data_IF_397938184737
#
_entry.id   IF_397938184737
#
_cell.length_a   1.000
_cell.length_b   1.000
_cell.length_c   1.000
_cell.angle_alpha   90.00
_cell.angle_beta   90.00
_cell.angle_gamma   90.00
#
_symmetry.space_group_name_H-M   'P 1'
#
loop_
_entity.id
_entity.type
_entity.pdbx_description
1 polymer ?
#
# COMPACT_ATOMS: atom_id res chain seq x y z
N UNK A 1 -14.18 -18.07 5.40
CA UNK A 1 -13.55 -16.60 6.14
C UNK A 1 -12.18 -16.15 5.28
N UNK A 2 -12.21 -15.33 4.52
CA UNK A 2 -10.64 -14.60 3.43
C UNK A 2 -9.50 -13.63 4.39
N UNK A 3 -9.20 -14.21 4.64
CA UNK A 3 -7.70 -13.60 5.08
C UNK A 3 -6.80 -12.36 3.84
N UNK A 4 -7.19 -11.47 3.95
CA UNK A 4 -6.69 -10.35 3.24
C UNK A 4 -5.23 -10.48 3.18
N UNK A 5 -4.63 -10.64 5.09
CA UNK A 5 -3.36 -10.28 5.10
C UNK A 5 -2.75 -11.54 4.59
N UNK A 6 -2.86 -12.66 4.83
CA UNK A 6 -2.38 -14.09 4.28
C UNK A 6 -2.23 -14.54 2.73
N UNK A 7 -3.79 -13.45 2.22
CA UNK A 7 -3.38 -13.97 1.09
C UNK A 7 -2.58 -12.82 0.33
N UNK A 8 -2.29 -11.39 0.55
CA UNK A 8 -1.64 -10.33 0.02
C UNK A 8 0.25 -11.02 0.17
N UNK A 9 0.48 -11.82 0.93
CA UNK A 9 1.86 -12.66 1.38
C UNK A 9 1.99 -14.19 0.87
N UNK A 10 1.20 -14.78 0.01
CA UNK A 10 1.45 -15.94 -0.06
C UNK A 10 2.02 -16.10 -1.48
N UNK A 11 3.19 -17.27 -1.64
CA UNK A 11 4.09 -17.58 -2.45
C UNK A 11 3.09 -17.54 -3.60
N UNK A 12 2.17 -18.44 -3.28
CA UNK A 12 1.66 -18.93 -4.61
C UNK A 12 0.83 -18.25 -5.28
N UNK A 13 0.65 -16.99 -5.09
CA UNK A 13 -0.58 -15.82 -5.73
C UNK A 13 0.78 -14.92 -6.00
N UNK A 14 1.90 -14.21 -5.14
CA UNK A 14 2.40 -13.38 -5.58
C UNK A 14 4.09 -13.80 -5.97
N UNK A 15 4.12 -14.79 -5.73
CA UNK A 15 5.83 -15.65 -5.84
C UNK A 15 6.45 -14.94 -5.02
N UNK A 16 8.05 -15.49 -5.18
CA UNK A 16 8.89 -15.74 -3.69
C UNK A 16 9.21 -14.14 -2.79
N UNK A 17 8.66 -12.94 -3.87
CA UNK A 17 9.09 -11.45 -3.61
C UNK A 17 7.76 -10.90 -2.89
N UNK A 18 6.79 -11.78 -2.90
CA UNK A 18 5.44 -11.57 -2.26
C UNK A 18 5.41 -10.52 -0.81
N UNK A 19 6.48 -10.68 0.02
CA UNK A 19 6.58 -9.84 1.19
C UNK A 19 7.94 -8.64 0.98
N UNK A 20 8.22 -8.34 -0.35
CA UNK A 20 8.72 -7.33 -1.01
C UNK A 20 7.99 -5.99 -1.30
N UNK A 21 8.59 -4.93 -0.77
CA UNK A 21 7.57 -3.43 -1.48
C UNK A 21 8.59 -2.91 -3.04
N UNK A 22 7.56 -3.24 -3.81
CA UNK A 22 7.88 -3.86 -5.29
C UNK A 22 6.85 -3.10 -6.07
N UNK A 23 7.16 -2.06 -6.33
CA UNK A 23 5.84 -1.17 -7.02
C UNK A 23 6.20 -1.50 -8.60
N UNK A 24 6.93 -1.94 -9.00
CA UNK A 24 7.35 -2.34 -10.41
C UNK A 24 6.34 -3.61 -10.58
N UNK A 25 6.20 -4.30 -9.85
CA UNK A 25 5.06 -5.09 -9.98
C UNK A 25 3.47 -4.79 -10.32
N UNK A 26 3.72 -3.84 -10.69
CA UNK A 26 1.85 -2.85 -11.26
C UNK A 26 1.94 -2.70 -12.50
N UNK A 27 3.53 -2.19 -13.17
CA UNK A 27 3.97 -1.69 -14.04
C UNK A 27 4.55 -2.79 -15.13
N UNK A 28 3.45 -2.65 -16.75
CA UNK A 28 4.39 -3.15 -17.51
C UNK A 28 5.50 -3.13 -18.41
N UNK A 29 6.54 -3.93 -18.87
CA UNK A 29 7.38 -3.58 -19.44
C UNK A 29 7.83 -2.22 -20.19
N UNK A 30 6.35 -1.72 -21.26
CA UNK A 30 6.75 -0.92 -21.82
C UNK A 30 5.67 0.58 -20.98
N UNK A 31 5.79 0.42 -19.92
CA UNK A 31 5.03 1.78 -19.12
C UNK A 31 3.86 1.78 -18.63
N UNK A 32 2.94 0.84 -18.95
CA UNK A 32 1.42 1.02 -18.65
C UNK A 32 1.26 -0.10 -17.29
N UNK A 33 0.18 0.71 -16.54
CA UNK A 33 -0.59 -0.15 -15.81
C UNK A 33 -1.16 -1.31 -16.04
N UNK A 34 -0.43 -2.38 -14.96
CA UNK A 34 -0.57 -3.68 -15.29
C UNK A 34 -1.63 -3.95 -14.43
N UNK A 35 -3.21 -4.63 -14.87
CA UNK A 35 -4.32 -4.75 -14.69
C UNK A 35 -4.38 -6.43 -14.02
N UNK A 36 -4.60 -6.01 -12.40
CA UNK A 36 -4.73 -7.38 -11.21
C UNK A 36 -5.98 -7.42 -11.30
N UNK A 37 -6.45 -8.35 -11.52
CA UNK A 37 -7.67 -8.94 -11.38
C UNK A 37 -8.60 -8.77 -9.68
N UNK A 38 -9.48 -7.83 -9.59
CA UNK A 38 -9.89 -8.03 -8.09
C UNK A 38 -9.77 -9.08 -7.36
N UNK A 39 -10.18 -10.53 -7.53
CA UNK A 39 -9.69 -11.79 -6.65
C UNK A 39 -8.85 -11.72 -6.32
N UNK A 40 -7.66 -11.50 -7.25
CA UNK A 40 -5.96 -11.64 -6.36
C UNK A 40 -5.79 -10.48 -5.93
N UNK A 41 -6.16 -8.99 -5.93
CA UNK A 41 -5.65 -7.71 -5.37
C UNK A 41 -7.04 -7.48 -5.14
N UNK A 42 -7.25 -8.53 -3.69
CA UNK A 42 -8.75 -7.61 -2.83
C UNK A 42 -8.91 -6.58 -1.61
N UNK A 43 -7.50 -5.79 -1.88
CA UNK A 43 -7.67 -4.66 -0.86
C UNK A 43 -9.12 -4.00 -0.75
N UNK A 44 -9.64 -3.81 -1.46
CA UNK A 44 -10.85 -3.01 -1.89
C UNK A 44 -12.30 -3.99 -1.99
N UNK A 45 -12.29 -4.91 -1.74
CA UNK A 45 -13.23 -6.49 -2.00
C UNK A 45 -13.66 -6.53 -3.62
N UNK A 46 -14.27 -7.46 -4.05
CA UNK A 46 -15.01 -7.17 -5.59
C UNK A 46 -15.85 -7.53 -5.60
N UNK A 47 -16.60 -7.37 -6.72
CA UNK A 47 -17.77 -7.60 -7.43
C UNK A 47 -18.24 -6.71 -6.68
N UNK A 48 -20.38 -7.01 -6.95
CA UNK A 48 -20.91 -6.02 -6.61
C UNK A 48 -20.82 -4.87 -5.10
N UNK A 49 -20.35 -5.94 -3.93
CA UNK A 49 -19.67 -5.15 -2.67
C UNK A 49 -18.56 -4.47 -2.98
N UNK A 50 -17.81 -4.21 -3.96
CA UNK A 50 -16.46 -3.56 -3.99
C UNK A 50 -17.18 -1.92 -3.30
N UNK A 51 -15.74 -1.66 -2.40
CA UNK A 51 -15.66 -0.90 -2.05
C UNK A 51 -16.05 0.62 -2.51
N UNK A 52 -17.46 1.43 -2.36
CA UNK A 52 -17.82 2.48 -3.01
C UNK A 52 -16.76 3.39 -2.99
N UNK A 53 -15.82 3.71 -1.81
CA UNK A 53 -14.94 4.70 -1.69
C UNK A 53 -13.08 4.36 -2.63
N UNK A 54 -13.41 3.10 -3.37
CA UNK A 54 -12.09 2.88 -3.82
C UNK A 54 -11.08 4.22 -4.68
N UNK A 55 -12.34 4.75 -5.78
CA UNK A 55 -11.72 6.27 -6.31
C UNK A 55 -11.52 7.07 -5.44
N UNK A 56 -12.05 7.58 -4.63
CA UNK A 56 -11.85 8.42 -4.21
C UNK A 56 -10.68 8.24 -2.84
N UNK A 57 -10.46 7.06 -2.47
CA UNK A 57 -9.34 6.69 -1.48
C UNK A 57 -7.77 6.89 -2.58
N UNK A 58 -7.76 6.34 -3.61
CA UNK A 58 -6.80 6.26 -4.63
C UNK A 58 -6.62 8.05 -5.01
N UNK A 59 -7.70 8.80 -5.19
CA UNK A 59 -7.66 10.21 -5.39
C UNK A 59 -6.86 11.11 -3.97
N UNK A 60 -7.39 10.45 -3.06
CA UNK A 60 -6.58 11.02 -1.89
C UNK A 60 -5.19 10.65 -1.76
N UNK A 61 -5.03 9.40 -1.54
CA UNK A 61 -3.82 8.75 -1.48
C UNK A 61 -2.64 9.43 -2.23
N UNK A 62 -2.61 9.61 -4.17
CA UNK A 62 -2.01 9.85 -4.57
C UNK A 62 -1.80 11.83 -4.08
N UNK A 63 -2.97 12.38 -3.83
CA UNK A 63 -2.51 13.82 -3.73
C UNK A 63 -1.80 13.88 -1.87
N UNK A 64 -1.65 13.23 -1.25
CA UNK A 64 -1.13 13.24 0.10
C UNK A 64 0.65 12.77 -0.25
N UNK A 65 0.96 11.62 -1.17
CA UNK A 65 1.80 11.29 -1.43
C UNK A 65 2.73 11.91 -2.72
N UNK A 66 2.33 12.86 -3.70
CA UNK A 66 2.58 13.81 -4.38
C UNK A 66 3.07 14.91 -3.29
N UNK A 67 2.32 15.26 -2.45
CA UNK A 67 2.70 16.44 -1.96
C UNK A 67 3.52 16.52 -0.72
N UNK A 68 3.82 15.21 -0.30
CA UNK A 68 4.98 14.77 0.56
C UNK A 68 5.83 14.92 0.04
N UNK A 69 6.61 14.07 -1.24
CA UNK A 69 7.55 13.99 -2.08
C UNK A 69 7.86 15.64 -2.51
N UNK A 70 6.94 15.95 -3.28
CA UNK A 70 7.39 17.27 -3.17
C UNK A 70 7.59 18.20 -2.12
N UNK A 71 7.30 18.41 -1.43
CA UNK A 71 7.38 19.39 -0.15
C UNK A 71 8.74 19.21 0.96
N UNK A 72 8.58 17.73 1.34
CA UNK A 72 9.04 17.48 2.06
C UNK A 72 10.43 15.97 1.89
N UNK A 73 11.45 15.97 3.24
CA UNK A 73 12.26 14.90 2.85
C UNK A 73 11.77 14.18 4.43
N UNK A 74 11.12 12.75 4.42
CA UNK A 74 11.37 11.65 5.54
C UNK A 74 12.55 10.78 5.75
N UNK A 75 12.72 11.09 7.12
CA UNK A 75 13.75 9.78 7.28
C UNK A 75 12.99 9.33 8.48
N UNK A 76 13.04 7.75 8.32
CA UNK A 76 12.44 6.57 9.17
C UNK A 76 13.75 5.78 10.20
N UNK A 77 13.93 6.27 11.08
CA UNK A 77 15.40 5.68 11.45
C UNK A 77 14.60 3.94 11.89
N UNK A 78 15.36 2.98 12.40
CA UNK A 78 14.83 1.67 12.57
C UNK A 78 13.37 1.56 13.57
N UNK A 79 12.40 1.47 12.79
CA UNK A 79 10.44 1.43 13.27
C UNK A 79 10.21 -0.08 13.18
N UNK A 80 9.95 -0.36 14.30
CA UNK A 80 9.18 -1.80 14.93
C UNK A 80 8.00 -2.15 13.84
N UNK A 81 7.70 -2.50 12.77
CA UNK A 81 7.00 -2.62 12.16
C UNK A 81 5.86 -4.11 12.46
N UNK A 82 4.74 -3.49 13.42
CA UNK A 82 4.22 -4.46 14.45
C UNK A 82 2.81 -4.81 13.81
N UNK A 83 2.02 -4.89 13.41
CA UNK A 83 0.69 -4.48 13.28
C UNK A 83 -0.60 -5.08 14.21
N UNK A 84 -1.30 -3.82 14.50
CA UNK A 84 -2.31 -3.38 15.66
C UNK A 84 -3.28 -4.98 15.26
N UNK A 85 -3.89 -5.52 16.09
CA UNK A 85 -4.79 -6.62 16.02
C UNK A 85 -6.00 -5.83 16.58
N UNK A 86 -6.57 -4.94 15.02
CA UNK A 86 -7.91 -4.30 15.38
C UNK A 86 -8.67 -4.57 14.04
N UNK A 87 -9.85 -3.86 13.84
CA UNK A 87 -11.02 -4.58 12.61
C UNK A 87 -10.21 -3.47 11.50
N UNK A 88 -9.26 -2.52 11.65
CA UNK A 88 -8.81 -1.60 10.55
C UNK A 88 -6.90 -1.85 10.99
N UNK A 89 -6.47 -2.54 10.19
CA UNK A 89 -5.22 -2.53 10.20
C UNK A 89 -4.52 -1.37 10.69
N UNK A 90 -3.46 -1.06 11.63
CA UNK A 90 -2.44 -0.02 12.01
C UNK A 90 -1.22 -0.52 12.40
N UNK A 91 -0.69 0.60 12.42
CA UNK A 91 0.66 0.01 13.30
C UNK A 91 0.88 0.33 14.40
N UNK A 92 0.96 -0.73 15.29
CA UNK A 92 1.01 -0.96 16.81
C UNK A 92 1.42 0.00 17.74
N UNK A 93 2.58 0.53 16.79
CA UNK A 93 3.77 1.58 17.33
C UNK A 93 3.62 3.16 17.26
N UNK A 94 2.51 3.40 16.02
CA UNK A 94 2.87 4.65 15.16
C UNK A 94 3.94 4.36 13.84
N UNK A 95 3.88 5.36 13.44
CA UNK A 95 5.05 6.01 12.35
C UNK A 95 5.88 7.02 12.97
N UNK A 96 6.80 6.89 13.65
CA UNK A 96 7.85 8.23 14.23
C UNK A 96 8.57 8.42 12.87
N UNK A 97 8.75 10.08 12.36
CA UNK A 97 9.89 10.23 10.94
C UNK A 97 9.93 11.51 11.49
N UNK A 98 11.29 11.97 10.99
CA UNK A 98 12.15 12.77 11.19
C UNK A 98 11.25 13.47 9.83
N UNK A 99 10.75 14.75 9.93
CA UNK A 99 10.16 15.68 8.61
C UNK A 99 10.89 16.94 8.30
N UNK A 100 11.74 17.00 7.16
CA UNK A 100 12.33 18.33 6.99
C UNK A 100 11.69 18.82 5.96
N UNK A 101 11.89 20.19 5.63
CA UNK A 101 11.74 20.76 4.03
C UNK A 101 12.01 20.57 3.06
N UNK A 102 11.82 20.10 1.56
CA UNK A 102 12.68 19.79 0.45
C UNK A 102 13.44 20.82 0.27
N UNK A 103 12.51 22.01 0.48
CA UNK A 103 13.34 23.65 -0.26
C UNK A 103 13.85 24.35 0.60
N UNK A 104 13.90 24.12 2.16
CA UNK A 104 14.64 25.02 3.14
C UNK A 104 15.98 24.48 3.16
#
# INVERSE_FOLDING_TARGET
MISLYTMARMVSVWGEDCCEFKPERWITDDGWIKHEPAHKFFSFNAGPRICIGKDIAFTMMKGVVATMMRNYNGVVESHPVVPNLSTVFSMKHGLMATVTNRWN
#
